data_IF_404476262934
#
_entry.id   IF_404476262934
#
_cell.length_a   1.000
_cell.length_b   1.000
_cell.length_c   1.000
_cell.angle_alpha   90.00
_cell.angle_beta   90.00
_cell.angle_gamma   90.00
#
_symmetry.space_group_name_H-M   'P 1'
#
loop_
_entity.id
_entity.type
_entity.pdbx_description
1 polymer ?
#
# COMPACT_ATOMS: atom_id res chain seq x y z
N UNK A 1 -19.94 -2.55 -7.69
CA UNK A 1 -20.22 -2.06 -6.12
C UNK A 1 -21.03 -1.27 -5.90
N UNK A 2 -22.40 -1.44 -5.23
CA UNK A 2 -23.71 -0.19 -5.26
C UNK A 2 -23.03 0.82 -4.77
N UNK A 3 -23.97 1.72 -5.82
CA UNK A 3 -23.54 3.67 -5.76
C UNK A 3 -24.20 3.84 -4.46
N UNK A 4 -24.29 3.27 -3.22
CA UNK A 4 -25.26 3.58 -1.94
C UNK A 4 -23.88 3.88 -0.88
N UNK A 5 -22.68 3.32 -1.07
CA UNK A 5 -21.96 3.26 0.08
C UNK A 5 -21.35 4.35 0.81
N UNK A 6 -22.19 5.32 1.98
CA UNK A 6 -21.80 6.51 2.74
C UNK A 6 -20.31 6.52 2.04
N UNK A 7 -20.00 7.85 1.82
CA UNK A 7 -18.74 8.56 1.89
C UNK A 7 -18.00 8.19 3.00
N UNK A 8 -18.65 8.50 4.32
CA UNK A 8 -18.31 7.79 5.83
C UNK A 8 -17.24 6.49 5.87
N UNK A 9 -18.47 5.50 5.57
CA UNK A 9 -18.09 4.10 5.39
C UNK A 9 -16.69 3.90 4.69
N UNK A 10 -16.64 4.55 3.62
CA UNK A 10 -15.52 4.42 2.52
C UNK A 10 -13.80 4.90 3.15
N UNK A 11 -13.87 6.21 3.77
CA UNK A 11 -13.57 6.68 4.83
C UNK A 11 -12.94 5.97 6.02
N UNK A 12 -13.50 5.78 6.64
CA UNK A 12 -13.36 4.82 7.91
C UNK A 12 -12.89 3.21 7.47
N UNK A 13 -13.59 2.66 6.45
CA UNK A 13 -12.75 1.26 6.12
C UNK A 13 -11.23 1.64 5.22
N UNK A 14 -11.05 2.62 4.98
CA UNK A 14 -9.65 3.32 4.22
C UNK A 14 -9.23 3.29 5.25
N UNK A 15 -9.18 3.77 6.15
CA UNK A 15 -8.33 4.45 7.75
C UNK A 15 -7.95 3.08 8.12
N UNK A 16 -8.89 2.17 8.49
CA UNK A 16 -8.66 0.92 8.93
C UNK A 16 -7.45 -0.45 7.88
N UNK A 17 -8.01 -0.47 6.88
CA UNK A 17 -7.64 -1.32 5.77
C UNK A 17 -6.12 -0.78 5.87
N UNK A 18 -6.26 0.58 5.95
CA UNK A 18 -4.45 1.21 6.09
C UNK A 18 -3.81 0.74 7.04
N UNK A 19 -4.49 1.13 8.30
CA UNK A 19 -3.32 0.83 9.70
C UNK A 19 -3.33 -0.90 9.67
N UNK A 20 -4.18 -1.52 9.23
CA UNK A 20 -3.66 -3.22 9.44
C UNK A 20 -2.90 -3.00 7.80
N UNK A 21 -2.59 -2.49 7.06
CA UNK A 21 -1.59 -2.56 5.99
C UNK A 21 -0.28 -1.90 7.26
N UNK A 22 -0.14 -1.04 8.01
CA UNK A 22 1.04 -0.37 8.31
C UNK A 22 0.90 -1.88 9.65
N UNK A 23 0.18 -2.14 10.40
CA UNK A 23 0.30 -3.35 11.28
C UNK A 23 0.79 -4.62 10.33
N UNK A 24 1.05 -4.78 9.29
CA UNK A 24 1.40 -6.31 8.56
C UNK A 24 2.91 -5.54 8.51
N UNK A 25 2.80 -4.45 7.81
CA UNK A 25 4.40 -3.82 7.59
C UNK A 25 4.99 -3.79 8.79
N UNK A 26 5.24 -3.03 9.37
CA UNK A 26 5.94 -2.61 10.65
C UNK A 26 6.21 -3.76 11.85
N UNK A 27 4.70 -3.76 11.87
CA UNK A 27 4.74 -4.74 13.40
C UNK A 27 5.09 -6.50 12.79
N UNK A 28 4.04 -7.00 11.60
CA UNK A 28 4.09 -8.81 11.26
C UNK A 28 5.53 -8.19 10.43
N UNK A 29 5.77 -7.91 9.47
CA UNK A 29 7.16 -7.53 8.62
C UNK A 29 8.58 -7.54 9.83
N UNK A 30 8.73 -6.42 9.78
CA UNK A 30 10.07 -5.94 10.02
C UNK A 30 10.09 -6.52 11.45
N UNK A 31 9.21 -6.07 12.74
CA UNK A 31 9.24 -6.78 13.90
C UNK A 31 9.31 -8.38 14.05
N UNK A 32 8.61 -9.24 13.49
CA UNK A 32 8.78 -10.58 13.32
C UNK A 32 10.28 -11.23 12.61
N UNK A 33 10.38 -9.98 11.62
CA UNK A 33 11.73 -10.92 11.27
C UNK A 33 12.95 -10.21 11.99
N UNK A 34 13.12 -8.84 12.56
CA UNK A 34 13.84 -8.41 13.65
C UNK A 34 13.77 -9.57 14.78
N UNK A 35 12.98 -10.43 15.55
CA UNK A 35 12.65 -10.82 16.70
C UNK A 35 13.11 -12.57 15.91
N UNK A 36 13.36 -12.87 14.84
CA UNK A 36 13.18 -13.93 14.23
C UNK A 36 14.94 -13.76 13.75
N UNK A 37 15.38 -12.83 13.78
CA UNK A 37 16.84 -12.73 13.45
C UNK A 37 17.55 -12.40 14.93
N UNK A 38 16.98 -12.90 16.63
CA UNK A 38 17.56 -12.41 17.32
C UNK A 38 18.57 -10.71 17.96
N UNK A 39 17.40 -10.03 16.68
CA UNK A 39 17.62 -7.95 16.92
C UNK A 39 16.18 -8.24 18.03
N UNK A 40 16.89 -7.02 18.20
CA UNK A 40 15.45 -6.15 19.49
C UNK A 40 15.05 -4.68 18.62
N UNK A 41 13.85 -5.04 18.70
CA UNK A 41 13.22 -3.50 18.65
C UNK A 41 13.69 -2.44 19.27
N UNK A 42 13.99 -1.45 18.42
CA UNK A 42 14.50 -0.25 19.53
C UNK A 42 12.72 0.68 19.06
N UNK A 43 12.41 0.96 17.82
CA UNK A 43 11.57 1.80 17.75
C UNK A 43 10.33 1.28 16.80
N UNK A 44 9.06 1.76 17.08
CA UNK A 44 7.88 0.96 16.03
C UNK A 44 6.89 1.81 16.43
N UNK A 45 7.11 2.44 15.45
CA UNK A 45 5.20 3.26 15.10
C UNK A 45 4.77 3.58 14.08
N UNK A 46 3.71 4.18 13.19
CA UNK A 46 2.96 3.76 12.07
C UNK A 46 3.72 4.05 10.63
N UNK A 47 5.06 4.71 10.85
CA UNK A 47 5.81 5.19 9.45
C UNK A 47 7.67 4.50 9.78
N UNK A 48 7.78 3.79 11.14
CA UNK A 48 9.26 3.60 11.65
C UNK A 48 9.39 2.57 12.37
N UNK A 49 10.19 1.88 11.81
CA UNK A 49 10.63 0.76 12.58
C UNK A 49 12.17 0.84 12.56
N UNK A 50 12.88 0.24 14.09
CA UNK A 50 14.19 0.26 14.11
C UNK A 50 14.54 -0.71 14.62
N UNK A 51 15.76 -1.55 14.50
CA UNK A 51 16.11 -3.17 14.79
C UNK A 51 17.37 -2.92 15.10
N UNK A 52 17.84 -3.01 17.00
CA UNK A 52 19.11 -3.12 17.06
C UNK A 52 19.47 -4.59 16.45
N UNK A 53 21.07 -5.03 15.86
CA UNK A 53 21.26 -5.83 15.04
C UNK A 53 20.18 -6.89 14.27
N UNK A 54 19.34 -5.64 13.47
CA UNK A 54 18.98 -5.83 12.56
C UNK A 54 19.73 -6.10 11.15
N UNK A 55 19.16 -7.15 10.15
CA UNK A 55 19.84 -7.18 8.49
C UNK A 55 19.27 -7.07 7.81
N UNK A 56 19.41 -7.72 6.74
CA UNK A 56 18.29 -8.10 5.72
C UNK A 56 17.17 -8.19 5.66
N UNK A 57 17.04 -9.33 6.52
CA UNK A 57 15.84 -10.15 6.45
C UNK A 57 14.84 -9.00 7.38
N UNK A 58 15.29 -8.58 8.62
CA UNK A 58 14.58 -7.30 9.07
C UNK A 58 13.94 -6.17 8.23
N UNK A 59 15.10 -5.67 7.18
CA UNK A 59 14.90 -4.39 6.25
C UNK A 59 14.07 -5.23 5.07
N UNK A 60 13.92 -6.42 4.43
CA UNK A 60 13.18 -6.87 3.85
C UNK A 60 11.42 -7.43 4.45
N UNK A 61 11.61 -7.51 5.65
CA UNK A 61 10.08 -8.32 6.34
C UNK A 61 8.73 -7.04 6.03
N UNK A 62 9.21 -5.67 6.01
CA UNK A 62 8.04 -5.09 5.64
C UNK A 62 6.86 -5.55 5.03
N UNK A 63 8.53 -4.88 3.81
CA UNK A 63 7.75 -5.48 1.96
C UNK A 63 6.88 -7.04 1.64
N UNK A 64 7.57 -7.62 2.40
CA UNK A 64 7.13 -9.34 2.07
C UNK A 64 5.93 -9.21 2.81
N UNK A 65 5.84 -9.01 3.92
CA UNK A 65 4.09 -9.50 4.59
C UNK A 65 3.30 -8.42 4.37
N UNK A 66 3.57 -7.61 3.56
CA UNK A 66 2.43 -6.67 2.97
C UNK A 66 2.47 -7.05 1.65
N UNK A 67 3.32 -8.32 0.28
CA UNK A 67 3.55 -9.17 -0.03
C UNK A 67 2.24 -10.19 -0.02
N UNK A 68 2.56 -11.22 1.19
CA UNK A 68 2.10 -12.21 1.29
C UNK A 68 0.28 -11.42 1.87
N UNK A 69 0.07 -10.72 2.33
CA UNK A 69 -1.13 -10.15 2.79
C UNK A 69 -1.75 -9.54 1.85
N UNK A 70 -1.66 -8.86 0.94
CA UNK A 70 -2.34 -7.95 -0.39
C UNK A 70 -1.99 -9.53 -1.04
N UNK A 71 -1.88 -10.61 -1.48
CA UNK A 71 -1.41 -11.51 -2.34
C UNK A 71 -2.63 -12.76 -1.73
N UNK A 72 -2.29 -12.80 -0.75
CA UNK A 72 -4.11 -13.21 0.34
C UNK A 72 -5.01 -12.79 -0.09
N UNK A 73 -4.99 -11.38 -0.28
CA UNK A 73 -6.26 -10.82 -0.25
C UNK A 73 -7.19 -10.79 -1.40
N UNK A 74 -6.06 -11.04 -2.61
CA UNK A 74 -6.94 -10.81 -3.64
C UNK A 74 -6.57 -12.56 -4.19
N UNK A 75 -6.24 -13.71 -3.63
CA UNK A 75 -6.58 -15.08 -3.46
C UNK A 75 -8.02 -15.09 -2.91
N UNK A 76 -8.51 -13.80 -1.20
CA UNK A 76 -9.85 -14.25 -0.59
C UNK A 76 -10.87 -13.90 -1.53
N UNK A 77 -10.62 -12.75 -2.48
CA UNK A 77 -11.57 -11.92 -3.53
C UNK A 77 -12.35 -12.81 -4.45
N UNK A 78 -11.15 -14.01 -4.68
CA UNK A 78 -11.52 -14.88 -5.93
C UNK A 78 -12.63 -16.12 -5.64
N UNK A 79 -11.96 -16.55 -4.15
CA UNK A 79 -12.70 -18.12 -3.65
C UNK A 79 -13.89 -17.67 -3.47
N UNK A 80 -14.49 -16.69 -3.21
CA UNK A 80 -15.80 -16.51 -2.49
C UNK A 80 -16.64 -15.14 -2.92
N UNK A 81 -17.81 -14.77 -2.79
CA UNK A 81 -18.76 -13.66 -3.17
C UNK A 81 -18.64 -13.03 -1.67
N UNK A 82 -17.91 -11.78 -1.25
CA UNK A 82 -18.14 -11.29 0.04
C UNK A 82 -19.54 -10.37 -0.34
N UNK A 83 -19.78 -9.33 1.28
CA UNK A 83 -20.67 -8.16 1.25
C UNK A 83 -20.00 -7.03 0.44
N UNK A 84 -20.51 -6.52 0.13
CA UNK A 84 -20.52 -5.01 -0.10
C UNK A 84 -18.95 -4.40 0.35
N UNK A 85 -19.37 -4.01 1.82
CA UNK A 85 -18.79 -3.79 3.05
C UNK A 85 -17.31 -4.67 2.96
N UNK A 86 -17.62 -6.10 2.92
CA UNK A 86 -16.18 -6.46 2.87
C UNK A 86 -15.34 -6.81 1.73
N UNK A 87 -16.31 -6.83 0.99
CA UNK A 87 -15.21 -6.62 -0.83
C UNK A 87 -14.61 -5.41 -0.69
N UNK A 88 -15.04 -4.27 -0.49
CA UNK A 88 -14.33 -2.91 -0.17
C UNK A 88 -13.49 -3.42 0.75
N UNK A 89 -13.12 -3.71 1.88
CA UNK A 89 -12.07 -3.65 2.77
C UNK A 89 -11.22 -4.25 2.55
N UNK A 90 -11.53 -5.36 1.37
CA UNK A 90 -10.27 -6.48 1.16
C UNK A 90 -9.95 -5.64 -0.31
N UNK A 91 -10.63 -5.43 -0.82
CA UNK A 91 -9.85 -4.25 -1.82
C UNK A 91 -8.88 -3.00 -1.37
N UNK A 92 -9.34 -2.24 -0.48
CA UNK A 92 -8.87 -1.76 -0.12
C UNK A 92 -7.19 -2.01 0.78
N UNK A 93 -7.57 -2.85 1.76
CA UNK A 93 -6.16 -4.23 2.10
C UNK A 93 -5.58 -4.29 0.80
N UNK A 94 -6.11 -5.18 -0.02
CA UNK A 94 -5.30 -5.35 -1.22
C UNK A 94 -4.13 -4.34 -1.90
N UNK A 95 -4.98 -3.20 -2.02
CA UNK A 95 -4.28 -1.80 -2.55
C UNK A 95 -3.14 -1.37 -1.86
N UNK A 96 -3.75 -1.00 -0.63
CA UNK A 96 -2.59 -0.46 0.33
C UNK A 96 -1.34 -1.62 0.66
N UNK A 97 -1.50 -2.44 1.11
CA UNK A 97 -0.78 -3.49 1.10
C UNK A 97 0.50 -3.70 -0.54
N UNK A 98 -0.02 -3.83 -1.52
CA UNK A 98 0.92 -4.10 -2.72
C UNK A 98 1.40 -2.88 -3.53
N UNK A 99 0.45 -1.68 -2.77
CA UNK A 99 1.28 -0.46 -3.92
C UNK A 99 2.21 0.10 -2.79
N UNK A 100 2.21 -0.46 -1.30
CA UNK A 100 3.38 0.13 -0.86
C UNK A 100 4.32 0.13 -0.88
N UNK A 101 4.50 -1.76 -1.32
CA UNK A 101 5.30 -2.17 -2.08
C UNK A 101 6.29 -1.46 -3.55
N UNK A 102 4.88 -1.75 -4.50
CA UNK A 102 5.13 -0.72 -5.58
C UNK A 102 6.09 0.83 -5.38
N UNK A 103 5.57 1.08 -4.51
CA UNK A 103 6.14 2.41 -4.14
C UNK A 103 7.47 2.40 -3.27
N UNK A 104 7.73 1.34 -2.17
CA UNK A 104 9.01 1.15 -1.63
C UNK A 104 9.80 0.93 -3.20
N UNK A 105 9.54 -0.36 -4.05
CA UNK A 105 10.30 -0.77 -5.37
C UNK A 105 10.64 0.99 -5.71
N UNK A 106 10.19 1.49 -6.32
CA UNK A 106 10.29 2.74 -7.17
C UNK A 106 10.86 3.77 -6.27
N UNK A 107 10.41 4.07 -5.05
CA UNK A 107 11.56 5.10 -4.20
C UNK A 107 12.83 4.43 -3.88
N UNK A 108 13.15 3.71 -3.83
CA UNK A 108 14.68 2.71 -3.49
C UNK A 108 15.39 2.89 -4.93
N UNK A 109 14.80 2.61 -6.12
CA UNK A 109 15.27 2.43 -7.23
C UNK A 109 15.95 4.48 -7.75
N UNK A 110 14.98 5.01 -7.09
CA UNK A 110 15.27 6.80 -7.28
C UNK A 110 16.14 7.25 -6.85
N UNK A 111 15.93 7.27 -5.31
CA UNK A 111 16.37 7.58 -4.08
C UNK A 111 17.04 6.81 -3.42
N UNK A 112 17.34 5.77 -3.84
CA UNK A 112 18.09 4.69 -2.75
C UNK A 112 18.13 4.56 -1.35
N UNK A 113 16.61 5.23 -1.43
CA UNK A 113 16.56 5.03 0.44
C UNK A 113 14.86 4.00 0.23
N UNK A 114 14.24 3.95 1.58
CA UNK A 114 13.61 2.54 1.69
C UNK A 114 13.70 1.18 2.11
N UNK A 115 13.00 0.45 2.30
CA UNK A 115 13.26 -0.75 2.99
C UNK A 115 14.34 -2.04 2.19
N UNK A 116 14.29 -1.80 0.96
CA UNK A 116 15.46 -2.10 -0.04
C UNK A 116 16.30 -1.71 -0.50
N UNK A 117 16.73 -0.78 0.23
CA UNK A 117 17.93 0.00 0.41
C UNK A 117 19.16 -0.40 0.66
N UNK A 118 18.93 -1.06 1.42
CA UNK A 118 19.89 -2.53 1.93
C UNK A 118 20.62 -3.33 0.75
N UNK A 119 19.39 -3.58 0.30
CA UNK A 119 19.23 -5.21 -0.69
C UNK A 119 19.64 -4.36 -2.31
N UNK A 120 19.85 -3.14 -2.18
CA UNK A 120 19.85 -2.45 -3.66
C UNK A 120 21.15 -1.91 -3.08
N UNK A 121 21.78 -1.95 -2.34
CA UNK A 121 23.61 -1.79 -1.97
C UNK A 121 24.22 -2.98 -2.09
N UNK A 122 23.44 -3.31 -2.15
CA UNK A 122 24.36 -5.53 -1.87
C UNK A 122 24.41 -5.67 -3.39
N UNK A 123 23.05 -5.28 -3.75
CA UNK A 123 23.19 -5.19 -5.58
C UNK A 123 23.90 -4.62 -6.47
N UNK A 124 23.75 -3.34 -5.88
CA UNK A 124 24.69 -2.63 -6.92
C UNK A 124 25.99 -2.29 -7.01
N UNK A 125 26.23 -2.90 -5.78
CA UNK A 125 27.70 -3.27 -5.55
C UNK A 125 28.71 -4.72 -6.74
N UNK A 126 27.42 -5.31 -7.29
CA UNK A 126 27.77 -6.35 -8.07
C UNK A 126 26.76 -6.28 -9.75
N UNK A 127 26.01 -5.31 -9.34
CA UNK A 127 24.90 -5.53 -10.86
C UNK A 127 24.75 -4.44 -11.40
N UNK A 128 25.09 -3.61 -12.10
CA UNK A 128 24.95 -2.59 -12.51
C UNK A 128 23.73 -2.40 -13.79
N UNK A 129 22.67 -2.30 -13.17
CA UNK A 129 21.47 -2.12 -13.75
C UNK A 129 19.76 -2.58 -12.68
N UNK A 130 20.20 -2.53 -11.41
CA UNK A 130 19.35 -3.38 -10.41
C UNK A 130 18.20 -2.49 -10.21
N UNK A 131 18.54 -0.89 -9.85
CA UNK A 131 17.78 0.10 -9.67
C UNK A 131 17.00 0.26 -10.79
N UNK A 132 16.97 -0.36 -12.30
CA UNK A 132 16.17 -0.25 -13.21
C UNK A 132 15.45 -1.32 -13.02
N UNK A 133 15.82 -2.67 -13.02
CA UNK A 133 14.71 -3.81 -12.65
C UNK A 133 13.80 -3.53 -11.45
N UNK A 134 14.18 -2.89 -10.57
CA UNK A 134 13.52 -2.55 -8.87
C UNK A 134 12.36 -1.67 -9.61
N UNK A 135 12.47 -0.45 -10.40
CA UNK A 135 11.69 0.61 -10.95
C UNK A 135 10.95 -0.18 -11.66
N UNK A 136 11.19 -1.14 -12.76
CA UNK A 136 10.04 -1.86 -13.25
C UNK A 136 9.51 -2.63 -13.00
N UNK A 137 9.98 -3.30 -11.87
CA UNK A 137 8.92 -4.18 -10.91
C UNK A 137 7.81 -3.51 -10.04
N UNK A 138 8.65 -2.29 -9.42
CA UNK A 138 7.65 -1.34 -8.78
C UNK A 138 6.69 -0.95 -9.82
N UNK A 139 6.27 -0.36 -11.56
CA UNK A 139 5.63 -0.16 -12.08
C UNK A 139 5.34 -1.46 -12.52
N UNK A 140 5.28 -2.15 -12.71
CA UNK A 140 4.46 -3.65 -12.64
C UNK A 140 3.51 -3.93 -11.88
N UNK A 141 4.16 -4.13 -10.43
CA UNK A 141 3.36 -4.49 -9.58
C UNK A 141 2.19 -3.75 -9.44
N UNK A 142 2.86 -2.20 -9.82
CA UNK A 142 1.60 -0.90 -9.45
C UNK A 142 0.38 -0.83 -10.48
N UNK A 143 0.76 -0.72 -11.82
CA UNK A 143 0.10 -1.65 -12.89
C UNK A 143 -0.73 -2.52 -13.11
N UNK A 144 -0.53 -4.22 -12.25
CA UNK A 144 -1.18 -5.20 -11.74
C UNK A 144 -2.23 -5.03 -11.15
N UNK A 145 -1.63 -4.13 -10.21
CA UNK A 145 -2.43 -4.34 -8.42
C UNK A 145 -4.12 -3.25 -8.87
N UNK A 146 -3.74 -2.41 -9.86
CA UNK A 146 -4.68 -1.05 -9.96
C UNK A 146 -5.40 -1.74 -11.60
N UNK A 147 -5.31 -2.76 -11.97
CA UNK A 147 -5.72 -3.76 -13.11
C UNK A 147 -6.95 -4.97 -12.59
N UNK A 148 -6.15 -4.81 -11.32
CA UNK A 148 -7.55 -6.12 -10.15
C UNK A 148 -8.62 -5.29 -8.95
N UNK A 149 -7.84 -3.84 -8.74
CA UNK A 149 -9.02 -3.90 -8.02
C UNK A 149 -10.39 -3.14 -8.58
N UNK A 150 -11.54 -3.41 -8.37
CA UNK A 150 -12.47 -2.75 -8.76
C UNK A 150 -13.43 -1.28 -8.08
N UNK A 151 -12.32 -0.79 -7.74
CA UNK A 151 -12.88 0.47 -7.13
C UNK A 151 -13.18 1.35 -8.07
N UNK A 152 -14.12 2.29 -7.84
CA UNK A 152 -14.40 4.14 -8.33
C UNK A 152 -13.49 4.75 -8.18
N UNK A 153 -13.31 5.12 -9.10
CA UNK A 153 -12.21 6.80 -8.81
C UNK A 153 -12.73 7.60 -7.70
N UNK A 154 -13.94 7.72 -7.27
CA UNK A 154 -14.36 8.21 -5.85
C UNK A 154 -13.90 7.72 -4.98
N UNK A 155 -13.92 6.74 -5.35
CA UNK A 155 -13.50 5.80 -3.57
C UNK A 155 -12.09 5.59 -3.76
N UNK A 156 -11.28 5.50 -4.48
CA UNK A 156 -10.01 5.54 -4.13
C UNK A 156 -9.44 6.92 -3.99
N UNK A 157 -9.36 7.80 -4.89
CA UNK A 157 -9.24 9.08 -4.02
C UNK A 157 -9.52 9.76 -2.44
N UNK A 158 -11.12 9.39 -2.52
CA UNK A 158 -11.55 9.48 -0.77
C UNK A 158 -10.81 8.43 -0.09
N UNK A 159 -9.75 7.47 -0.09
CA UNK A 159 -9.59 6.40 0.57
C UNK A 159 -8.34 6.78 0.48
N UNK A 160 -7.18 7.29 -0.64
CA UNK A 160 -5.95 7.99 -0.61
C UNK A 160 -6.12 9.24 0.46
N UNK A 161 -6.84 10.14 -0.01
CA UNK A 161 -7.37 11.23 1.36
C UNK A 161 -7.27 10.63 2.36
N UNK A 162 -7.64 9.75 2.56
CA UNK A 162 -8.47 9.32 4.10
C UNK A 162 -7.28 8.86 5.10
N UNK A 163 -6.27 7.99 4.55
CA UNK A 163 -5.82 7.37 4.78
C UNK A 163 -4.36 8.00 5.05
N UNK A 164 -4.50 8.94 4.27
CA UNK A 164 -3.01 9.68 4.24
C UNK A 164 -2.97 10.76 4.93
N UNK A 165 -4.20 11.44 5.65
CA UNK A 165 -4.61 12.52 6.43
C UNK A 165 -4.16 11.65 7.84
N UNK A 166 -4.74 10.23 8.25
CA UNK A 166 -4.99 9.56 8.82
C UNK A 166 -3.34 9.32 9.33
N UNK A 167 -2.73 8.35 8.70
CA UNK A 167 -1.33 8.89 8.21
C UNK A 167 -0.53 10.04 9.36
N UNK A 168 -0.47 10.81 8.96
CA UNK A 168 -0.22 12.24 9.10
C UNK A 168 -0.38 12.66 10.48
N UNK A 169 -1.66 12.89 10.51
CA UNK A 169 -2.48 12.97 12.01
C UNK A 169 -1.86 11.90 13.44
N UNK A 170 -2.08 10.71 13.20
CA UNK A 170 -1.07 9.88 14.18
C UNK A 170 0.41 10.19 14.27
N UNK A 171 1.08 10.78 13.58
CA UNK A 171 2.67 11.71 13.93
C UNK A 171 2.19 12.50 15.10
N UNK A 172 1.30 12.76 15.46
CA UNK A 172 1.29 13.64 16.89
C UNK A 172 0.82 12.84 17.94
N UNK A 173 1.08 11.43 17.59
CA UNK A 173 0.90 10.89 18.90
C UNK A 173 2.09 9.77 19.24
N UNK A 174 3.31 10.34 18.52
CA UNK A 174 4.47 9.52 18.32
C UNK A 174 5.58 9.97 19.12
N UNK A 175 6.21 9.75 19.73
CA UNK A 175 7.34 10.74 20.13
C UNK A 175 8.49 10.58 19.32
N UNK A 176 9.39 12.10 19.47
CA UNK A 176 10.49 11.99 18.48
C UNK A 176 10.07 13.26 17.62
N UNK A 177 10.90 13.87 17.13
CA UNK A 177 10.61 15.23 16.04
C UNK A 177 9.72 15.09 15.18
N UNK A 178 8.87 15.74 14.82
CA UNK A 178 7.82 15.59 14.34
C UNK A 178 8.14 16.28 13.05
N UNK A 179 8.76 16.78 12.42
CA UNK A 179 8.67 17.20 11.11
C UNK A 179 9.12 16.18 10.22
N UNK A 180 10.47 15.45 10.78
CA UNK A 180 11.17 14.63 10.18
C UNK A 180 9.44 13.02 10.11
N UNK A 181 9.05 12.93 11.04
CA UNK A 181 7.94 11.74 11.21
C UNK A 181 7.23 12.79 10.55
N UNK A 182 5.98 13.69 10.53
CA UNK A 182 5.10 13.85 9.42
C UNK A 182 5.92 14.14 7.66
N UNK A 183 6.86 14.02 6.99
CA UNK A 183 7.29 13.47 5.96
C UNK A 183 7.29 12.38 5.76
N UNK A 184 8.15 11.29 6.65
CA UNK A 184 7.96 9.87 6.61
C UNK A 184 6.36 9.62 6.49
N UNK A 185 5.45 9.59 7.12
CA UNK A 185 4.13 9.78 7.38
C UNK A 185 3.40 10.30 6.11
N UNK A 186 4.05 11.60 5.39
CA UNK A 186 3.21 11.74 4.10
C UNK A 186 3.92 11.26 2.82
N UNK A 187 5.14 10.39 2.67
CA UNK A 187 5.70 10.09 1.94
C UNK A 187 4.97 8.25 1.62
N UNK A 188 4.91 7.48 3.24
CA UNK A 188 4.06 6.58 2.83
C UNK A 188 2.53 6.41 2.96
N UNK A 189 1.73 6.94 3.36
CA UNK A 189 0.39 7.89 3.45
C UNK A 189 -0.16 8.12 2.26
N UNK A 190 0.67 9.16 1.69
CA UNK A 190 0.03 9.57 0.13
C UNK A 190 1.51 9.13 -1.11
N UNK A 191 2.25 9.10 -0.58
CA UNK A 191 3.67 9.18 -1.99
C UNK A 191 3.47 7.63 -2.40
N UNK A 192 3.66 6.86 -1.32
CA UNK A 192 3.56 5.12 -1.82
C UNK A 192 2.05 4.90 -2.48
N UNK A 193 1.56 5.69 -1.56
CA UNK A 193 -0.42 5.48 -2.30
C UNK A 193 -0.78 5.73 -3.46
N UNK A 194 0.08 6.79 -4.05
CA UNK A 194 -0.39 7.96 -5.13
C UNK A 194 -1.46 7.39 -6.13
N UNK A 195 -0.84 5.57 -6.48
CA UNK A 195 -1.02 4.93 -7.28
C UNK A 195 -2.41 4.86 -7.44
N UNK A 196 -3.24 5.07 -6.31
CA UNK A 196 -4.97 5.07 -6.37
C UNK A 196 -5.35 6.30 -7.03
N UNK A 197 -4.76 7.48 -7.79
CA UNK A 197 -5.11 8.09 -8.07
C UNK A 197 -5.07 7.86 -9.98
N UNK A 198 -4.60 7.21 -10.02
CA UNK A 198 -4.20 6.73 -11.48
C UNK A 198 -5.32 5.27 -11.52
N UNK A 199 -6.93 5.03 -10.86
CA UNK A 199 -7.67 4.02 -11.08
C UNK A 199 -8.22 4.49 -12.28
N UNK A 200 -8.50 3.54 -13.09
CA UNK A 200 -9.14 3.94 -14.17
C UNK A 200 -10.41 4.21 -14.14
N UNK A 201 -11.50 4.57 -15.29
CA UNK A 201 -12.44 5.08 -15.00
C UNK A 201 -13.06 4.04 -15.63
N UNK A 202 -14.26 3.45 -15.11
CA UNK A 202 -14.77 2.29 -15.51
C UNK A 202 -16.36 3.22 -16.25
N UNK A 203 -16.72 3.15 -17.56
CA UNK A 203 -17.96 3.82 -17.97
C UNK A 203 -19.12 3.19 -17.20
N UNK A 204 -19.72 4.21 -16.83
CA UNK A 204 -21.32 4.14 -16.27
C UNK A 204 -22.05 3.17 -17.29
N UNK A 205 -23.41 2.89 -17.13
CA UNK A 205 -24.09 1.90 -18.22
C UNK A 205 -24.03 2.91 -19.43
N UNK A 206 -23.77 1.73 -20.73
CA UNK A 206 -24.00 2.39 -22.21
C UNK A 206 -25.43 3.16 -21.49
N UNK A 207 -25.47 4.76 -22.68
CA UNK A 207 -26.45 5.25 -22.50
C UNK A 207 -27.63 4.35 -23.29
N UNK A 208 -28.80 4.24 -22.93
CA UNK A 208 -29.87 3.27 -23.67
C UNK A 208 -30.22 3.72 -25.05
N UNK A 209 -29.77 2.80 -25.76
CA UNK A 209 -29.83 2.89 -27.11
C UNK A 209 -31.20 3.72 -27.37
N UNK A 210 -31.35 4.38 -28.30
CA UNK A 210 -32.56 4.85 -28.86
C UNK A 210 -33.56 3.68 -29.79
N UNK A 211 -34.49 3.25 -29.23
CA UNK A 211 -35.76 2.76 -29.63
C UNK A 211 -35.68 3.20 -31.15
N UNK A 212 -35.67 2.56 -32.04
CA UNK A 212 -35.96 2.94 -33.77
C UNK A 212 -37.35 2.82 -33.89
N UNK A 213 -37.98 3.66 -33.89
CA UNK A 213 -39.92 3.58 -34.08
C UNK A 213 -39.77 2.84 -35.74
N UNK A 214 -40.26 1.42 -35.81
CA UNK A 214 -40.59 1.28 -36.82
C UNK A 214 -41.46 1.94 -37.76
N UNK A 215 -41.68 2.56 -38.89
CA UNK A 215 -42.32 3.18 -39.99
C UNK A 215 -43.38 2.07 -40.45
#
# INVERSE_FOLDING_TARGET
MPESTPRRSVAVIAVLAFALACAAHELLGHGAACAASGGTIVELNSVRFRCAGGGLAADLGGPLANAWVGLGGLGLLRVRRWSPAATLALELGVAFNLLWIAGCLLWSAIAGRSDFAFAIRMAADGAPGARGLLALAGVMLGRFTLRRLTLSRAMARLAWLAAGTACCVSVLLCAGPLLPLLREAALEGFGAMAWLLFVPARGGPAAPGRHAVPS
#
